data_IF_170922887543
#
_entry.id   IF_170922887543
#
_cell.length_a   1.000
_cell.length_b   1.000
_cell.length_c   1.000
_cell.angle_alpha   90.00
_cell.angle_beta   90.00
_cell.angle_gamma   90.00
#
_symmetry.space_group_name_H-M   'P 1'
#
loop_
_entity.id
_entity.type
_entity.pdbx_description
1 polymer ?
#
# COMPACT_ATOMS: atom_id res chain seq x y z
N UNK A 1 -22.00 3.43 14.98
CA UNK A 1 -22.74 2.31 14.88
C UNK A 1 -22.28 0.81 14.72
N UNK A 2 -21.94 0.90 16.29
CA UNK A 2 -21.57 -0.97 16.38
C UNK A 2 -22.55 -1.54 17.72
N UNK A 3 -23.20 -0.96 18.28
CA UNK A 3 -23.93 -1.22 19.75
C UNK A 3 -25.01 -2.33 19.20
N UNK A 4 -25.31 -2.59 18.01
CA UNK A 4 -26.21 -4.03 18.17
C UNK A 4 -25.82 -5.12 17.45
N UNK A 5 -24.78 -5.55 17.26
CA UNK A 5 -23.99 -6.88 16.88
C UNK A 5 -23.69 -7.70 18.04
N UNK A 6 -22.92 -6.98 18.99
CA UNK A 6 -22.63 -6.82 20.20
C UNK A 6 -23.96 -7.68 21.23
N UNK A 7 -25.06 -7.99 21.17
CA UNK A 7 -26.49 -7.94 21.86
C UNK A 7 -27.06 -9.12 21.16
N UNK A 8 -26.85 -9.66 19.75
CA UNK A 8 -27.87 -10.45 19.53
C UNK A 8 -27.01 -11.53 19.80
N UNK A 9 -28.49 -13.31 20.09
CA UNK A 9 -27.96 -14.18 20.21
C UNK A 9 -27.94 -15.07 19.04
N UNK A 10 -26.58 -15.69 19.03
CA UNK A 10 -26.35 -16.77 18.01
C UNK A 10 -26.57 -18.17 18.38
N UNK A 11 -27.34 -18.97 17.37
CA UNK A 11 -27.29 -20.22 17.99
C UNK A 11 -25.97 -21.67 17.01
N UNK A 12 -25.19 -20.52 16.02
CA UNK A 12 -24.47 -21.19 15.46
C UNK A 12 -22.62 -20.78 15.83
N UNK A 13 -22.17 -22.06 15.51
CA UNK A 13 -20.49 -21.70 17.02
C UNK A 13 -19.75 -20.18 15.71
N UNK A 14 -19.98 -20.22 14.50
CA UNK A 14 -19.50 -19.93 13.46
C UNK A 14 -20.07 -18.27 13.77
N UNK A 15 -20.80 -18.35 14.01
CA UNK A 15 -21.63 -16.54 14.04
C UNK A 15 -21.53 -15.93 15.40
N UNK A 16 -20.98 -16.96 16.43
CA UNK A 16 -20.72 -16.44 17.83
C UNK A 16 -19.21 -16.05 17.88
N UNK A 17 -18.40 -16.64 16.78
CA UNK A 17 -16.66 -16.70 16.27
C UNK A 17 -16.97 -14.86 15.61
N UNK A 18 -17.90 -14.71 14.42
CA UNK A 18 -17.87 -13.60 13.91
C UNK A 18 -17.81 -12.68 15.00
N UNK A 19 -19.13 -12.63 15.36
CA UNK A 19 -19.67 -11.36 16.13
C UNK A 19 -18.67 -11.03 17.86
N UNK A 20 -17.56 -12.19 18.16
CA UNK A 20 -16.72 -11.91 19.04
C UNK A 20 -15.49 -11.05 18.39
N UNK A 21 -15.40 -11.67 17.09
CA UNK A 21 -14.02 -10.36 16.26
C UNK A 21 -14.88 -9.43 15.81
N UNK A 22 -16.32 -8.93 15.50
CA UNK A 22 -16.77 -7.95 15.35
C UNK A 22 -16.33 -7.06 16.69
N UNK A 23 -17.14 -7.35 17.81
CA UNK A 23 -16.62 -6.79 19.00
C UNK A 23 -15.15 -6.39 19.44
N UNK A 24 -14.09 -7.18 19.41
CA UNK A 24 -12.97 -6.96 19.58
C UNK A 24 -12.43 -5.76 18.15
N UNK A 25 -12.94 -5.87 17.14
CA UNK A 25 -12.20 -5.12 15.77
C UNK A 25 -13.31 -4.11 15.38
N UNK A 26 -14.60 -3.85 16.22
CA UNK A 26 -15.07 -3.11 15.64
C UNK A 26 -14.72 -1.44 15.18
N UNK A 27 -14.34 -1.05 16.96
CA UNK A 27 -13.78 0.40 17.03
C UNK A 27 -12.53 0.99 15.83
N UNK A 28 -11.91 -0.25 15.78
CA UNK A 28 -11.02 0.29 14.68
C UNK A 28 -11.35 -0.46 13.11
N UNK A 29 -12.70 -0.80 12.81
CA UNK A 29 -12.81 -1.23 11.63
C UNK A 29 -13.17 0.28 10.94
N UNK A 30 -13.72 1.66 11.23
CA UNK A 30 -14.15 2.37 10.55
C UNK A 30 -13.26 3.31 10.92
N UNK A 31 -11.69 3.28 11.48
CA UNK A 31 -11.09 4.41 11.58
C UNK A 31 -10.38 5.04 10.12
N UNK A 32 -10.96 4.57 9.68
CA UNK A 32 -10.81 5.89 7.93
C UNK A 32 -11.65 6.40 8.26
N UNK A 33 -12.58 6.63 8.95
CA UNK A 33 -13.63 7.60 8.44
C UNK A 33 -12.89 8.74 9.19
N UNK A 34 -12.11 8.62 10.54
CA UNK A 34 -11.90 10.00 11.67
C UNK A 34 -10.15 10.19 10.45
N UNK A 35 -9.75 9.98 9.65
CA UNK A 35 -8.43 10.19 8.61
C UNK A 35 -8.73 10.46 7.53
N UNK A 36 -8.42 11.70 6.67
CA UNK A 36 -9.00 12.14 5.26
C UNK A 36 -7.64 11.28 4.68
N UNK A 37 -7.68 11.07 3.17
CA UNK A 37 -7.03 10.37 2.42
C UNK A 37 -6.55 8.76 2.47
N UNK A 38 -6.84 8.02 3.76
CA UNK A 38 -7.38 6.71 3.90
C UNK A 38 -8.72 5.94 3.10
N UNK A 39 -8.16 4.91 2.52
CA UNK A 39 -9.52 4.45 1.50
C UNK A 39 -9.60 3.40 2.82
N UNK A 40 -11.09 2.92 2.69
CA UNK A 40 -11.90 2.17 3.53
C UNK A 40 -11.39 0.85 3.13
N UNK A 41 -10.54 0.76 1.80
CA UNK A 41 -9.79 -0.68 1.86
C UNK A 41 -8.74 -1.09 2.06
N UNK A 42 -7.85 -2.31 2.35
CA UNK A 42 -7.20 -2.53 2.62
C UNK A 42 -5.49 -2.95 1.44
N UNK A 43 -6.55 -2.55 0.22
CA UNK A 43 -5.89 -3.18 -0.77
C UNK A 43 -3.91 -2.68 -1.33
N UNK A 44 -4.20 -0.84 -0.68
CA UNK A 44 -2.66 -0.66 -0.70
C UNK A 44 -1.66 -1.25 0.38
N UNK A 45 -2.37 -1.11 1.55
CA UNK A 45 -1.14 -1.81 2.10
C UNK A 45 -0.71 -3.81 1.84
N UNK A 46 -2.00 -4.19 1.68
CA UNK A 46 -1.55 -5.95 0.97
C UNK A 46 -0.74 -5.95 0.16
N UNK A 47 -0.99 -4.95 -0.81
CA UNK A 47 0.14 -4.52 -2.26
C UNK A 47 1.38 -4.28 -1.72
N UNK A 48 1.53 -3.32 -0.46
CA UNK A 48 2.91 -3.10 -0.27
C UNK A 48 3.74 -4.36 0.42
N UNK A 49 3.11 -5.20 1.32
CA UNK A 49 3.83 -6.23 2.20
C UNK A 49 3.41 -7.46 1.13
N UNK A 50 2.71 -7.97 0.02
CA UNK A 50 2.76 -8.57 -0.82
C UNK A 50 3.98 -9.05 -1.91
N UNK A 51 4.47 -7.75 -2.17
CA UNK A 51 5.61 -7.70 -2.85
C UNK A 51 7.24 -8.33 -1.57
N UNK A 52 7.02 -7.85 -0.43
CA UNK A 52 7.54 -8.00 0.74
C UNK A 52 7.86 -9.79 0.76
N UNK A 53 6.90 -9.97 1.16
CA UNK A 53 6.18 -12.00 1.36
C UNK A 53 6.51 -12.79 0.46
N UNK A 54 6.99 -12.50 -1.08
CA UNK A 54 7.46 -13.08 -2.22
C UNK A 54 8.97 -13.40 -1.83
N UNK A 55 9.46 -11.95 -1.33
CA UNK A 55 11.04 -11.69 -1.66
C UNK A 55 11.22 -12.60 -0.66
N UNK A 56 10.54 -12.32 0.97
CA UNK A 56 10.99 -12.83 1.96
C UNK A 56 11.34 -14.39 1.79
N UNK A 57 10.22 -15.40 0.84
CA UNK A 57 10.34 -16.96 0.35
C UNK A 57 11.39 -17.16 0.09
N UNK A 58 12.29 -16.06 -1.27
CA UNK A 58 13.26 -16.85 -2.32
C UNK A 58 14.73 -16.41 -1.49
N UNK A 59 14.70 -15.88 -0.15
CA UNK A 59 15.82 -15.41 0.38
C UNK A 59 15.89 -16.18 2.12
N UNK A 60 14.73 -17.29 2.02
CA UNK A 60 15.03 -17.85 3.11
C UNK A 60 15.15 -17.14 4.65
N UNK A 61 14.35 -16.18 4.72
CA UNK A 61 14.30 -14.93 5.53
C UNK A 61 15.47 -14.44 6.28
N UNK A 62 16.80 -14.84 5.74
CA UNK A 62 18.31 -14.55 6.29
C UNK A 62 17.83 -12.41 5.72
N UNK A 63 17.89 -11.58 6.82
CA UNK A 63 17.69 -10.25 6.46
C UNK A 63 18.64 -9.44 7.51
N UNK A 64 19.43 -8.40 7.33
CA UNK A 64 19.50 -7.65 8.10
C UNK A 64 18.68 -6.45 8.01
N UNK A 65 18.57 -5.67 9.33
CA UNK A 65 17.73 -4.15 8.99
C UNK A 65 18.33 -3.14 7.88
N UNK A 66 19.75 -2.97 7.35
CA UNK A 66 20.30 -2.83 6.45
C UNK A 66 19.93 -2.96 5.06
N UNK A 67 19.72 -4.66 5.54
CA UNK A 67 19.42 -5.27 3.56
C UNK A 67 18.00 -5.08 3.66
N UNK A 68 17.19 -5.02 4.75
CA UNK A 68 15.68 -5.05 4.37
C UNK A 68 15.65 -3.65 3.79
N UNK A 69 16.39 -2.47 4.13
CA UNK A 69 16.08 -0.85 4.42
C UNK A 69 16.63 -0.86 2.65
N UNK A 70 17.64 -1.44 2.02
CA UNK A 70 18.08 -1.02 0.76
C UNK A 70 17.18 -2.12 -0.56
N UNK A 71 16.71 -2.78 0.06
CA UNK A 71 15.55 -3.70 -0.61
C UNK A 71 14.04 -3.49 -0.68
N UNK A 72 13.57 -2.91 0.39
CA UNK A 72 12.52 -1.64 0.10
C UNK A 72 12.49 -0.53 -0.92
N UNK A 73 13.48 0.38 -0.60
CA UNK A 73 14.11 0.85 -1.75
C UNK A 73 13.84 0.32 -3.09
N UNK A 74 14.47 -0.80 -3.07
CA UNK A 74 14.49 -0.99 -4.75
C UNK A 74 12.88 -1.14 -4.97
N UNK A 75 12.40 -2.21 -4.24
CA UNK A 75 10.69 -2.22 -4.10
C UNK A 75 10.02 -1.64 -4.79
N UNK A 76 10.15 -0.35 -3.83
CA UNK A 76 9.06 1.15 -4.06
C UNK A 76 9.80 1.15 -5.90
N UNK A 77 10.95 1.79 -6.45
CA UNK A 77 11.19 1.71 -7.42
C UNK A 77 10.30 0.88 -8.37
N UNK A 78 10.49 -0.52 -8.63
CA UNK A 78 10.07 -1.74 -9.16
C UNK A 78 8.59 -1.22 -9.30
N UNK A 79 7.65 -1.00 -7.71
CA UNK A 79 6.50 -0.69 -7.94
C UNK A 79 6.10 0.46 -8.55
N UNK A 80 6.69 1.65 -8.51
CA UNK A 80 6.69 2.55 -9.60
C UNK A 80 6.32 2.34 -10.87
N UNK A 81 7.88 1.63 -11.17
CA UNK A 81 7.96 1.36 -12.61
C UNK A 81 6.32 0.22 -13.32
N UNK A 82 5.96 -0.58 -12.23
CA UNK A 82 4.93 -1.28 -12.84
C UNK A 82 3.39 -0.28 -13.08
N UNK A 83 3.34 0.36 -11.83
CA UNK A 83 2.17 1.16 -11.54
C UNK A 83 2.14 2.07 -12.66
N UNK A 84 3.49 2.17 -13.43
CA UNK A 84 3.67 3.29 -14.70
C UNK A 84 3.12 2.82 -16.18
N UNK A 85 3.64 1.40 -16.04
CA UNK A 85 3.26 0.40 -17.23
C UNK A 85 4.66 0.65 -17.95
N UNK A 86 6.03 0.74 -17.12
CA UNK A 86 7.54 0.65 -17.54
C UNK A 86 8.29 -0.44 -17.41
N UNK A 87 8.88 -0.64 -18.46
CA UNK A 87 9.58 -1.83 -18.50
C UNK A 87 10.60 -1.59 -17.69
N UNK A 88 11.14 -2.39 -16.19
CA UNK A 88 11.80 -1.98 -14.91
C UNK A 88 13.15 -2.01 -15.28
N UNK A 89 13.89 -2.97 -16.41
CA UNK A 89 15.30 -2.70 -16.56
C UNK A 89 15.68 -1.73 -17.89
N UNK A 90 14.18 -1.37 -18.62
CA UNK A 90 14.84 -0.22 -19.33
C UNK A 90 15.16 0.79 -18.65
N UNK A 91 14.37 1.29 -17.30
CA UNK A 91 14.39 2.49 -16.28
C UNK A 91 15.92 2.10 -15.31
N UNK A 92 15.79 1.02 -14.87
CA UNK A 92 17.63 0.94 -14.50
C UNK A 92 18.38 0.73 -15.48
N UNK A 93 18.76 0.79 -16.63
CA UNK A 93 19.96 1.08 -17.40
C UNK A 93 20.00 2.60 -18.46
N UNK A 94 18.60 3.10 -17.72
CA UNK A 94 18.61 4.64 -18.43
C UNK A 94 19.40 5.44 -17.40
N UNK A 95 19.59 5.32 -16.49
CA UNK A 95 19.85 6.00 -15.02
C UNK A 95 19.49 6.72 -14.91
N UNK A 96 18.38 6.97 -15.03
CA UNK A 96 17.42 8.32 -15.03
C UNK A 96 17.39 7.69 -12.88
N UNK A 97 17.15 9.23 -12.00
CA UNK A 97 17.53 8.87 -10.88
C UNK A 97 16.18 9.65 -10.30
N UNK A 98 15.42 10.61 -11.67
CA UNK A 98 14.01 11.26 -11.50
C UNK A 98 12.93 10.99 -11.68
N UNK A 99 12.29 11.21 -10.68
CA UNK A 99 10.53 10.81 -10.84
C UNK A 99 10.07 11.52 -12.29
N UNK A 100 10.72 12.48 -12.70
CA UNK A 100 10.10 12.96 -13.89
C UNK A 100 10.91 12.26 -14.89
N UNK A 101 12.28 12.10 -15.04
CA UNK A 101 12.43 10.82 -16.16
C UNK A 101 11.79 10.20 -16.12
N UNK A 102 11.55 9.29 -15.08
CA UNK A 102 10.69 7.82 -14.99
C UNK A 102 9.67 8.18 -15.85
N UNK A 103 8.69 9.25 -15.34
CA UNK A 103 7.26 9.25 -16.06
C UNK A 103 7.22 9.59 -17.11
N UNK A 104 8.37 10.31 -17.91
CA UNK A 104 8.27 10.78 -19.19
C UNK A 104 8.98 9.84 -20.04
N UNK A 105 9.38 8.82 -19.16
CA UNK A 105 9.76 7.29 -20.23
C UNK A 105 8.79 6.45 -20.06
N UNK A 106 7.13 6.86 -19.01
CA UNK A 106 6.20 6.22 -19.24
C UNK A 106 5.14 6.68 -20.13
N UNK A 107 5.69 7.56 -20.80
CA UNK A 107 4.67 8.65 -22.07
C UNK A 107 3.61 9.59 -21.35
N UNK A 108 3.99 9.69 -20.16
CA UNK A 108 3.49 10.85 -19.06
C UNK A 108 3.96 11.86 -19.25
N UNK A 109 3.21 12.87 -20.37
CA UNK A 109 3.53 14.20 -20.58
C UNK A 109 3.84 14.85 -18.93
N UNK A 110 4.61 15.82 -18.47
CA UNK A 110 4.68 16.45 -17.42
C UNK A 110 3.27 17.42 -17.74
N UNK A 111 2.37 17.31 -16.62
CA UNK A 111 1.72 18.51 -16.57
C UNK A 111 2.15 19.76 -16.64
N UNK A 112 1.86 20.30 -17.68
CA UNK A 112 2.66 22.00 -18.10
C UNK A 112 2.14 22.41 -17.07
N UNK A 113 3.20 23.36 -15.92
CA UNK A 113 3.50 23.86 -15.12
C UNK A 113 2.36 24.86 -14.94
N UNK A 114 1.41 24.55 -13.80
CA UNK A 114 0.11 25.19 -13.40
C UNK A 114 1.20 25.87 -12.40
N UNK A 115 1.35 27.32 -12.73
CA UNK A 115 1.83 28.37 -11.67
C UNK A 115 1.14 28.01 -10.58
N UNK A 116 1.90 27.90 -8.97
CA UNK A 116 1.91 27.83 -7.83
C UNK A 116 1.47 29.30 -7.61
N UNK A 117 0.30 29.91 -7.23
CA UNK A 117 0.09 30.84 -7.01
C UNK A 117 0.10 30.28 -5.31
N UNK A 118 0.91 31.19 -4.86
CA UNK A 118 1.25 30.91 -3.15
C UNK A 118 -0.23 32.65 -2.83
N UNK A 119 -0.90 30.86 -2.18
CA UNK A 119 -2.11 31.75 -1.91
C UNK A 119 -1.44 32.86 -0.38
N UNK A 120 -1.58 33.95 -0.29
CA UNK A 120 -0.73 34.87 0.94
C UNK A 120 -2.22 34.72 2.20
#
# INVERSE_FOLDING_TARGET
MPAAVGKAEFSSPLANKYQKRCQKSGEKMFTFLDHDGVPWNNNNAEHAIKLFAKYRRNVDGYFTERTLQEYLVLATVFETCEFNNLNILKFMLSKETTLVGLLSMAGRKPERNFPIELCG
#
